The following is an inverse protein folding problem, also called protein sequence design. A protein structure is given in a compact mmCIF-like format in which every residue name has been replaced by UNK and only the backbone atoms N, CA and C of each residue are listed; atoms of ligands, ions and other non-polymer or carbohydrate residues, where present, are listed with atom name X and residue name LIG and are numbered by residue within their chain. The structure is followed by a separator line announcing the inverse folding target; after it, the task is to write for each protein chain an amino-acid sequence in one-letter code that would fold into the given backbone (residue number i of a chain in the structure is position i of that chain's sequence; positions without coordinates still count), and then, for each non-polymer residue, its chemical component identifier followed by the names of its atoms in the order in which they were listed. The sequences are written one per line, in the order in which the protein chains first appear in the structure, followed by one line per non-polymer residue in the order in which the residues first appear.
data_IF_331369976030
#
_entry.id   IF_331369976030
#
_cell.length_a   1.000
_cell.length_b   1.000
_cell.length_c   1.000
_cell.angle_alpha   90.00
_cell.angle_beta   90.00
_cell.angle_gamma   90.00
#
_symmetry.space_group_name_H-M   'P 1'
#
loop_
_entity.id
_entity.type
_entity.pdbx_description
1 polymer ?
#
# COMPACT_ATOMS: atom_id res chain seq x y z
N UNK A 1 4.38 -18.56 4.81
CA UNK A 1 3.24 -19.14 5.40
C UNK A 1 2.08 -18.75 5.43
N UNK A 2 2.08 -17.13 5.36
CA UNK A 2 0.85 -16.41 4.64
C UNK A 2 0.29 -16.71 3.39
N UNK A 3 1.34 -16.77 2.13
CA UNK A 3 0.44 -17.17 1.24
C UNK A 3 -0.59 -18.36 0.74
N UNK A 4 -0.37 -18.83 1.46
CA UNK A 4 -1.48 -20.41 1.33
C UNK A 4 -2.57 -20.04 2.11
N UNK A 5 -2.42 -19.06 3.15
CA UNK A 5 -4.11 -18.69 3.54
C UNK A 5 -4.69 -18.08 2.88
N UNK A 6 -6.00 -18.29 2.68
CA UNK A 6 -7.22 -17.84 1.73
C UNK A 6 -7.57 -16.43 2.24
N UNK A 7 -7.26 -16.11 3.93
CA UNK A 7 -7.38 -14.44 4.11
C UNK A 7 -6.70 -13.61 3.19
N UNK A 8 -5.19 -14.29 3.43
CA UNK A 8 -4.24 -13.11 3.19
C UNK A 8 -4.88 -13.12 1.55
N UNK A 9 -4.95 -13.44 0.60
CA UNK A 9 -5.11 -13.65 -0.61
C UNK A 9 -5.91 -12.62 -0.92
N UNK A 10 -7.21 -12.96 0.13
CA UNK A 10 -8.42 -11.79 0.11
C UNK A 10 -8.38 -10.53 -0.03
N UNK A 11 -7.26 -10.60 1.44
CA UNK A 11 -6.73 -8.86 1.52
C UNK A 11 -5.84 -8.42 0.27
N UNK A 12 -4.99 -9.40 -0.43
CA UNK A 12 -3.89 -8.87 -1.41
C UNK A 12 -5.07 -7.94 -2.50
N UNK A 13 -5.79 -9.00 -2.68
CA UNK A 13 -6.79 -8.74 -3.95
C UNK A 13 -7.22 -7.30 -3.44
N UNK A 14 -7.97 -7.27 -2.31
CA UNK A 14 -8.51 -6.08 -2.02
C UNK A 14 -7.85 -5.25 -1.96
N UNK A 15 -6.48 -4.61 -1.22
CA UNK A 15 -5.68 -4.00 -1.57
C UNK A 15 -5.42 -3.30 -2.84
N UNK A 16 -5.21 -4.54 -3.98
CA UNK A 16 -4.93 -4.25 -5.20
C UNK A 16 -6.50 -3.39 -5.88
N UNK A 17 -7.62 -3.90 -5.59
CA UNK A 17 -8.60 -3.78 -6.48
C UNK A 17 -9.30 -2.82 -5.59
N UNK A 18 -9.06 -2.34 -4.79
CA UNK A 18 -10.29 -1.77 -3.87
C UNK A 18 -11.10 -2.27 -3.00
N UNK A 19 -11.43 -2.26 -1.64
CA UNK A 19 -11.97 -2.71 -0.83
C UNK A 19 -13.70 -2.46 -1.20
N UNK A 20 -14.58 -3.02 -1.40
CA UNK A 20 -15.42 -2.50 -1.45
C UNK A 20 -16.80 -1.53 -0.14
N UNK A 21 -15.97 -2.07 0.81
CA UNK A 21 -15.97 -1.33 1.85
C UNK A 21 -14.63 -1.20 2.74
N UNK A 22 -14.67 0.46 4.00
CA UNK A 22 -13.31 0.32 4.34
C UNK A 22 -13.56 -0.50 5.60
N UNK A 23 -14.27 -1.35 6.06
CA UNK A 23 -14.28 -2.12 7.55
C UNK A 23 -12.77 -3.11 6.83
N UNK A 24 -13.65 -3.67 5.85
CA UNK A 24 -12.48 -4.67 5.42
C UNK A 24 -10.76 -4.74 5.13
N UNK A 25 -10.58 -3.30 4.57
CA UNK A 25 -9.06 -2.70 4.49
C UNK A 25 -8.68 -2.45 5.69
N UNK A 26 -9.42 -2.46 6.94
CA UNK A 26 -9.05 -2.19 8.24
C UNK A 26 -8.46 -3.20 8.81
N UNK A 27 -9.41 -4.56 8.69
CA UNK A 27 -9.36 -5.56 9.06
C UNK A 27 -8.24 -6.38 8.74
N UNK A 28 -7.75 -6.24 7.09
CA UNK A 28 -7.03 -6.73 6.29
C UNK A 28 -5.50 -5.78 7.07
N UNK A 29 -5.31 -5.02 6.99
CA UNK A 29 -3.81 -4.46 7.89
C UNK A 29 -3.73 -4.39 9.11
N UNK A 30 -4.63 -5.05 9.84
CA UNK A 30 -4.35 -4.81 11.25
C UNK A 30 -3.72 -6.48 10.99
N UNK A 31 -4.60 -7.38 10.36
CA UNK A 31 -4.46 -8.67 10.64
C UNK A 31 -2.68 -9.21 9.47
N UNK A 32 -2.56 -8.72 8.84
CA UNK A 32 -1.33 -8.86 7.71
C UNK A 32 -0.66 -7.85 7.60
N UNK A 33 0.94 -7.82 7.65
CA UNK A 33 1.89 -7.00 7.76
C UNK A 33 2.01 -6.70 6.02
N UNK A 34 0.30 -5.92 5.23
CA UNK A 34 -0.21 -5.35 3.88
C UNK A 34 0.21 -3.66 3.77
N UNK A 35 0.99 -3.23 2.57
CA UNK A 35 1.24 -2.09 2.14
C UNK A 35 -0.18 -1.68 1.34
N UNK A 36 -0.88 -0.29 2.04
CA UNK A 36 -1.97 0.48 2.06
C UNK A 36 -2.34 0.50 0.61
N UNK A 37 -3.63 0.52 0.48
CA UNK A 37 -4.72 0.54 -1.02
C UNK A 37 -3.63 1.35 -2.00
N UNK A 38 -3.37 2.49 -1.10
CA UNK A 38 -2.73 3.74 -1.66
C UNK A 38 -1.40 3.19 -2.63
N UNK A 39 -0.74 2.59 -1.68
CA UNK A 39 1.01 2.54 -2.05
C UNK A 39 0.33 1.35 -3.27
N UNK A 40 -0.33 0.61 -3.77
CA UNK A 40 -0.52 -0.02 -4.68
C UNK A 40 -1.25 0.64 -6.12
N UNK A 41 -1.88 1.69 -5.90
CA UNK A 41 -2.31 2.29 -6.72
C UNK A 41 -1.34 3.49 -7.32
N UNK A 42 -0.31 3.73 -5.96
CA UNK A 42 0.99 4.71 -6.64
C UNK A 42 2.02 3.85 -7.79
N UNK A 43 2.54 2.37 -7.50
CA UNK A 43 2.86 1.35 -7.93
C UNK A 43 2.55 0.85 -9.29
N UNK A 44 0.93 0.83 -9.81
CA UNK A 44 0.15 0.52 -10.70
C UNK A 44 0.58 2.38 -11.78
N UNK A 45 0.51 3.03 -11.27
CA UNK A 45 0.81 4.74 -11.83
C UNK A 45 2.09 4.99 -12.25
N UNK A 46 3.25 4.70 -11.23
CA UNK A 46 4.58 4.62 -11.93
C UNK A 46 4.61 3.57 -13.55
N UNK A 47 3.58 2.83 -13.30
CA UNK A 47 3.69 1.85 -14.38
C UNK A 47 2.79 2.31 -15.60
N UNK A 48 2.01 2.39 -15.50
CA UNK A 48 0.77 3.18 -16.57
C UNK A 48 0.68 4.11 -16.98
N UNK A 49 1.37 5.41 -16.01
CA UNK A 49 1.39 6.67 -15.88
C UNK A 49 0.28 7.74 -15.19
N UNK A 50 0.79 8.80 -14.75
CA UNK A 50 -0.29 9.35 -13.59
C UNK A 50 -1.31 10.18 -13.82
N UNK A 51 -2.45 9.77 -13.95
CA UNK A 51 -3.69 10.23 -14.31
C UNK A 51 -3.96 11.96 -14.56
N UNK A 52 -3.05 12.49 -13.22
CA UNK A 52 -2.83 14.22 -12.90
C UNK A 52 -1.60 14.31 -12.68
N UNK A 53 -1.44 15.82 -12.22
CA UNK A 53 -0.40 16.58 -11.69
C UNK A 53 0.00 16.13 -10.29
N UNK A 54 -1.61 16.17 -9.41
CA UNK A 54 -2.03 15.81 -8.52
C UNK A 54 -1.51 14.50 -7.54
N UNK A 55 -1.60 13.38 -8.73
CA UNK A 55 -1.45 12.17 -8.28
C UNK A 55 -0.18 11.83 -8.36
N UNK A 56 0.30 12.62 -9.31
CA UNK A 56 1.93 12.62 -8.95
C UNK A 56 3.00 12.84 -8.05
N UNK A 57 1.92 14.10 -7.57
CA UNK A 57 2.63 14.78 -6.35
C UNK A 57 2.46 14.11 -5.06
N UNK A 58 1.05 13.51 -4.86
CA UNK A 58 0.36 12.97 -3.99
C UNK A 58 1.78 11.58 -3.63
N UNK A 59 1.45 10.62 -4.53
CA UNK A 59 2.54 9.82 -5.11
C UNK A 59 4.31 9.75 -4.49
N UNK A 60 4.80 10.42 -5.12
CA UNK A 60 5.67 11.24 -4.76
C UNK A 60 6.30 11.47 -2.79
N UNK A 61 5.58 12.27 -2.72
CA UNK A 61 4.89 12.86 -1.22
C UNK A 61 5.06 11.41 -0.61
N UNK A 62 4.54 10.68 -0.97
CA UNK A 62 3.60 9.39 -0.31
C UNK A 62 5.50 8.07 0.27
N UNK A 63 5.68 7.91 -1.04
CA UNK A 63 7.00 7.35 -1.36
C UNK A 63 8.39 8.28 -0.65
N UNK A 64 8.30 9.27 -0.65
CA UNK A 64 9.60 10.31 0.18
C UNK A 64 8.93 10.06 1.81
N UNK A 65 7.64 9.68 2.07
CA UNK A 65 7.32 9.70 3.58
C UNK A 65 7.80 8.44 4.24
N UNK A 66 7.55 7.18 3.26
CA UNK A 66 8.26 5.99 3.67
C UNK A 66 9.76 5.72 3.49
N UNK A 67 10.39 6.38 2.64
CA UNK A 67 11.72 6.75 2.80
C UNK A 67 12.46 6.39 4.11
N UNK A 68 12.27 8.26 4.42
CA UNK A 68 12.23 9.13 5.48
C UNK A 68 12.33 7.92 7.04
N UNK A 69 11.02 7.06 6.95
CA UNK A 69 11.02 6.36 7.92
C UNK A 69 11.79 5.18 7.95
N UNK A 70 12.37 4.42 6.98
CA UNK A 70 12.80 3.13 6.87
C UNK A 70 14.51 3.75 7.25
N UNK A 71 14.80 5.04 6.62
CA UNK A 71 16.52 5.89 7.31
C UNK A 71 16.30 5.81 8.79
N UNK A 72 15.13 6.35 9.23
CA UNK A 72 15.27 6.87 10.73
C UNK A 72 15.33 5.84 11.39
N UNK A 73 14.54 4.36 10.77
CA UNK A 73 14.64 2.98 11.58
C UNK A 73 15.92 2.80 11.81
N UNK A 74 16.47 2.56 10.58
CA UNK A 74 18.00 2.19 10.34
C UNK A 74 19.26 2.93 11.06
N UNK A 75 18.85 4.30 11.22
CA UNK A 75 19.40 4.76 13.04
C UNK A 75 19.19 4.33 14.36
N UNK A 76 18.20 3.78 14.26
CA UNK A 76 17.99 3.37 15.56
C UNK A 76 18.71 2.24 15.93
N UNK A 77 18.97 1.14 14.94
CA UNK A 77 19.97 -0.12 15.34
C UNK A 77 20.96 -0.11 15.05
#
# INVERSE_FOLDING_TARGET
MLETDSGYRTCVAGMISGFGNGLTETWCQTRYPLPSPFHFKCLEQLSSGFASELDRVACSNYFRTIAMRIEADASRR
#
